data_IF_736431315559
#
_entry.id   IF_736431315559
#
_cell.length_a   1.000
_cell.length_b   1.000
_cell.length_c   1.000
_cell.angle_alpha   90.00
_cell.angle_beta   90.00
_cell.angle_gamma   90.00
#
_symmetry.space_group_name_H-M   'P 1'
#
loop_
_entity.id
_entity.type
_entity.pdbx_description
1 polymer ?
#
# COMPACT_ATOMS: atom_id res chain seq x y z
N UNK A 1 -33.84 -11.47 -31.29
CA UNK A 1 -32.36 -10.61 -31.74
C UNK A 1 -31.55 -11.28 -31.01
N UNK A 2 -30.51 -12.43 -31.52
CA UNK A 2 -29.64 -13.09 -31.39
C UNK A 2 -28.40 -11.84 -30.47
N UNK A 3 -27.93 -12.02 -29.26
CA UNK A 3 -26.92 -11.34 -28.54
C UNK A 3 -25.64 -11.84 -28.90
N UNK A 4 -24.73 -11.64 -29.87
CA UNK A 4 -23.69 -12.10 -30.22
C UNK A 4 -22.38 -12.36 -29.10
N UNK A 5 -22.67 -13.26 -28.40
CA UNK A 5 -21.66 -13.11 -27.24
C UNK A 5 -19.93 -12.85 -27.52
N UNK A 6 -19.58 -11.35 -28.08
CA UNK A 6 -18.56 -10.89 -27.96
C UNK A 6 -17.14 -11.13 -27.13
N UNK A 7 -17.01 -12.72 -27.55
CA UNK A 7 -15.70 -12.99 -26.41
C UNK A 7 -14.57 -12.61 -26.70
N UNK A 8 -13.83 -11.78 -26.07
CA UNK A 8 -12.76 -11.06 -25.38
C UNK A 8 -11.23 -11.74 -25.33
N UNK A 9 -11.77 -13.48 -26.37
CA UNK A 9 -10.86 -14.22 -26.13
C UNK A 9 -9.69 -14.12 -27.53
N UNK A 10 -8.55 -14.06 -27.49
CA UNK A 10 -7.90 -14.24 -29.54
C UNK A 10 -8.73 -15.28 -29.64
N UNK A 11 -8.58 -15.29 -31.06
CA UNK A 11 -9.31 -16.28 -32.11
C UNK A 11 -8.61 -17.88 -32.35
N UNK A 12 -7.70 -17.82 -32.23
CA UNK A 12 -6.32 -18.84 -31.95
C UNK A 12 -6.34 -19.81 -30.48
N UNK A 13 -7.24 -20.13 -29.74
CA UNK A 13 -7.37 -20.49 -28.23
C UNK A 13 -7.78 -22.20 -28.25
N UNK A 14 -7.63 -22.89 -28.85
CA UNK A 14 -7.37 -23.87 -29.08
C UNK A 14 -6.11 -24.52 -28.74
N UNK A 15 -5.29 -24.26 -28.78
CA UNK A 15 -3.91 -25.20 -28.19
C UNK A 15 -3.04 -24.29 -27.53
N UNK A 16 -3.47 -23.42 -26.91
CA UNK A 16 -2.94 -21.86 -25.82
C UNK A 16 -2.64 -23.16 -24.62
N UNK A 17 -1.58 -23.49 -23.93
CA UNK A 17 -1.18 -23.77 -22.62
C UNK A 17 -0.41 -22.95 -22.24
N UNK A 18 -0.29 -22.81 -20.57
CA UNK A 18 0.29 -21.64 -19.63
C UNK A 18 1.48 -21.27 -19.86
N UNK A 19 2.85 -22.52 -20.59
CA UNK A 19 3.73 -22.32 -20.59
C UNK A 19 4.19 -22.19 -22.29
N UNK A 20 2.76 -21.67 -23.21
CA UNK A 20 3.41 -20.97 -24.13
C UNK A 20 2.79 -19.45 -24.18
N UNK A 21 2.15 -19.02 -23.13
CA UNK A 21 1.55 -17.86 -23.47
C UNK A 21 2.35 -16.70 -23.66
N UNK A 22 1.98 -16.12 -24.14
CA UNK A 22 3.22 -14.86 -24.94
C UNK A 22 2.69 -13.70 -23.80
N UNK A 23 3.22 -13.79 -22.79
CA UNK A 23 3.43 -12.92 -21.48
C UNK A 23 3.59 -11.04 -21.94
N UNK A 24 4.63 -10.82 -23.10
CA UNK A 24 4.48 -9.72 -23.35
C UNK A 24 3.95 -9.30 -23.96
N UNK A 25 2.73 -9.63 -24.90
CA UNK A 25 1.59 -9.09 -25.20
C UNK A 25 0.58 -8.94 -24.41
N UNK A 26 0.48 -10.05 -23.61
CA UNK A 26 -0.91 -9.74 -22.07
C UNK A 26 0.18 -8.58 -21.16
N UNK A 27 1.06 -7.84 -20.97
CA UNK A 27 1.81 -7.11 -20.57
C UNK A 27 1.29 -5.46 -21.11
N UNK A 28 1.25 -5.57 -22.72
CA UNK A 28 1.64 -4.75 -23.63
C UNK A 28 -0.50 -4.72 -23.43
N UNK A 29 -0.93 -5.36 -23.62
CA UNK A 29 -2.38 -4.96 -23.19
C UNK A 29 -2.91 -4.38 -22.17
N UNK A 30 -2.94 -4.75 -21.12
CA UNK A 30 -2.80 -4.35 -20.11
C UNK A 30 -2.40 -3.18 -19.62
N UNK A 31 -0.79 -2.34 -19.80
CA UNK A 31 -0.98 -0.95 -20.16
C UNK A 31 -1.36 0.18 -20.31
N UNK A 32 -1.76 -0.67 -22.30
CA UNK A 32 -2.83 0.26 -23.10
C UNK A 32 -3.91 0.70 -21.99
N UNK A 33 -4.11 -0.51 -21.66
CA UNK A 33 -5.88 0.01 -20.88
C UNK A 33 -5.96 0.96 -19.53
N UNK A 34 -4.50 0.52 -19.20
CA UNK A 34 -3.68 1.31 -18.04
C UNK A 34 -3.90 2.87 -18.30
N UNK A 35 -2.61 2.81 -19.13
CA UNK A 35 -3.01 4.25 -19.79
C UNK A 35 -3.81 4.85 -20.08
N UNK A 36 -4.82 4.44 -20.88
CA UNK A 36 -5.56 5.16 -21.24
C UNK A 36 -6.90 5.14 -19.52
N UNK A 37 -6.14 4.41 -18.72
CA UNK A 37 -7.76 4.66 -17.24
C UNK A 37 -6.68 6.25 -16.89
N UNK A 38 -5.93 6.02 -16.94
CA UNK A 38 -4.77 7.24 -16.34
C UNK A 38 -5.55 9.04 -17.13
N UNK A 39 -5.56 8.69 -18.73
CA UNK A 39 -6.19 9.99 -19.01
C UNK A 39 -7.36 9.87 -18.89
N UNK A 40 -8.29 8.88 -19.03
CA UNK A 40 -9.56 9.27 -18.58
C UNK A 40 -9.79 9.71 -17.00
N UNK A 41 -9.38 9.53 -15.59
CA UNK A 41 -8.92 10.10 -14.98
C UNK A 41 -8.36 11.76 -14.89
N UNK A 42 -7.13 11.75 -15.20
CA UNK A 42 -7.22 13.52 -15.51
C UNK A 42 -8.43 14.20 -15.95
N UNK A 43 -8.56 13.95 -17.25
CA UNK A 43 -9.85 14.60 -17.89
C UNK A 43 -11.43 14.60 -16.91
N UNK A 44 -11.13 14.23 -15.60
CA UNK A 44 -12.42 13.89 -15.41
C UNK A 44 -13.95 13.34 -15.76
N UNK A 45 -13.29 12.09 -16.49
CA UNK A 45 -14.16 11.01 -17.30
C UNK A 45 -14.53 9.77 -16.47
N UNK A 46 -15.30 10.20 -15.49
CA UNK A 46 -15.57 8.57 -14.45
C UNK A 46 -16.45 7.73 -14.93
N UNK A 47 -17.42 7.83 -15.91
CA UNK A 47 -18.08 6.94 -16.81
C UNK A 47 -17.05 5.87 -17.29
N UNK A 48 -16.05 6.81 -18.40
CA UNK A 48 -15.27 6.50 -18.69
C UNK A 48 -13.94 5.08 -17.93
N UNK A 49 -13.99 6.00 -16.97
CA UNK A 49 -12.68 5.24 -16.12
C UNK A 49 -13.82 3.87 -15.78
N UNK A 50 -14.60 3.62 -15.41
CA UNK A 50 -15.45 2.17 -15.23
C UNK A 50 -15.67 1.63 -16.29
N UNK A 51 -15.84 1.90 -17.27
CA UNK A 51 -16.00 1.34 -18.56
C UNK A 51 -14.60 0.75 -18.78
N UNK A 52 -13.14 1.40 -19.00
CA UNK A 52 -11.77 0.75 -18.94
C UNK A 52 -12.00 0.09 -18.12
N UNK A 53 -12.16 0.29 -16.71
CA UNK A 53 -12.02 -0.63 -15.54
C UNK A 53 -12.46 -2.32 -15.71
N UNK A 54 -14.05 -2.01 -16.29
CA UNK A 54 -14.77 -2.91 -16.55
C UNK A 54 -13.90 -3.60 -17.89
N UNK A 55 -13.61 -3.40 -18.97
CA UNK A 55 -12.67 -4.23 -19.90
C UNK A 55 -11.59 -4.53 -19.55
N UNK A 56 -10.34 -4.36 -18.85
CA UNK A 56 -9.36 -4.71 -17.79
C UNK A 56 -10.10 -6.18 -17.27
N UNK A 57 -10.75 -6.17 -16.06
CA UNK A 57 -11.26 -7.09 -15.39
C UNK A 57 -11.71 -7.77 -15.97
N UNK A 58 -12.36 -8.05 -17.42
CA UNK A 58 -13.16 -8.88 -17.89
C UNK A 58 -11.88 -9.71 -19.09
N UNK A 59 -11.11 -9.26 -19.44
CA UNK A 59 -9.55 -9.46 -20.16
C UNK A 59 -9.45 -10.55 -19.93
N UNK A 60 -9.09 -11.63 -20.89
CA UNK A 60 -8.26 -12.86 -20.87
C UNK A 60 -7.00 -12.59 -20.49
N UNK A 61 -6.19 -11.77 -20.99
CA UNK A 61 -4.51 -10.64 -20.54
C UNK A 61 -4.73 -10.57 -19.20
N UNK A 62 -5.35 -9.65 -18.90
CA UNK A 62 -5.04 -9.43 -16.98
C UNK A 62 -5.65 -10.74 -16.38
N UNK A 63 -6.53 -11.67 -16.90
CA UNK A 63 -6.69 -12.20 -15.89
C UNK A 63 -5.53 -12.88 -15.63
N UNK A 64 -5.01 -13.64 -16.69
CA UNK A 64 -3.68 -14.31 -16.99
C UNK A 64 -2.73 -13.76 -16.47
N UNK A 65 -2.23 -12.75 -16.14
CA UNK A 65 -1.46 -11.54 -15.21
C UNK A 65 -1.72 -11.61 -13.81
N UNK A 66 -3.11 -11.32 -13.52
CA UNK A 66 -3.21 -12.05 -12.24
C UNK A 66 -2.98 -13.62 -12.06
N UNK A 67 -3.51 -14.35 -12.79
CA UNK A 67 -2.63 -15.78 -12.30
C UNK A 67 -1.20 -16.24 -12.19
N UNK A 68 -0.74 -15.28 -13.41
CA UNK A 68 0.83 -15.27 -13.16
C UNK A 68 1.45 -14.82 -11.81
N UNK A 69 0.95 -13.18 -11.42
CA UNK A 69 1.05 -12.52 -10.45
C UNK A 69 0.96 -13.60 -8.88
N UNK A 70 0.25 -14.31 -8.66
CA UNK A 70 0.27 -15.09 -7.49
C UNK A 70 1.00 -16.30 -7.63
N UNK A 71 1.02 -16.80 -8.36
CA UNK A 71 2.01 -18.31 -8.55
C UNK A 71 3.10 -18.10 -8.79
N UNK A 72 3.97 -16.51 -9.31
CA UNK A 72 5.41 -16.56 -9.21
C UNK A 72 5.65 -15.82 -7.65
N UNK A 73 5.08 -15.30 -6.95
CA UNK A 73 5.14 -14.37 -5.64
C UNK A 73 5.63 -15.31 -4.51
N UNK A 74 6.43 -15.09 -3.32
CA UNK A 74 6.85 -15.46 -2.39
C UNK A 74 5.55 -16.23 -1.76
N UNK A 75 4.77 -15.62 -1.69
CA UNK A 75 3.01 -16.37 -0.86
C UNK A 75 2.90 -17.41 -1.67
N UNK A 76 3.38 -18.22 -2.84
CA UNK A 76 2.78 -18.81 -3.67
C UNK A 76 2.58 -20.62 -3.43
N UNK A 77 3.58 -20.83 -2.46
CA UNK A 77 3.50 -22.04 -1.79
C UNK A 77 3.00 -21.77 -0.21
N UNK A 78 1.74 -20.54 0.17
CA UNK A 78 0.76 -20.35 1.28
C UNK A 78 -0.76 -20.89 0.30
N UNK A 79 -1.02 -21.82 1.46
CA UNK A 79 -2.61 -21.72 0.55
C UNK A 79 -3.77 -20.89 1.49
N UNK A 80 -5.21 -20.87 1.32
CA UNK A 80 -6.09 -20.30 2.09
C UNK A 80 -6.76 -21.24 3.07
N UNK A 81 -8.04 -20.77 3.33
CA UNK A 81 -8.86 -21.87 3.83
C UNK A 81 -8.90 -23.07 3.20
N UNK A 82 -9.17 -23.17 2.14
CA UNK A 82 -8.97 -24.48 1.13
C UNK A 82 -8.55 -25.09 0.87
N UNK A 83 -6.81 -24.94 1.59
CA UNK A 83 -6.03 -25.59 1.55
C UNK A 83 -5.18 -25.87 -0.21
N UNK A 84 -5.83 -25.06 -1.23
CA UNK A 84 -5.44 -24.96 -2.64
C UNK A 84 -4.39 -24.19 -3.34
N UNK A 85 -3.61 -25.28 -4.09
CA UNK A 85 -2.61 -24.13 -4.23
C UNK A 85 -2.76 -24.77 -6.36
N UNK A 86 -2.01 -23.52 -6.95
CA UNK A 86 -2.05 -23.84 -8.15
C UNK A 86 -0.39 -24.11 -8.75
N UNK A 87 -0.20 -25.03 -8.67
CA UNK A 87 1.63 -25.55 -9.15
C UNK A 87 1.35 -26.11 -9.95
N UNK A 88 0.58 -26.64 -10.78
CA UNK A 88 0.71 -27.15 -12.06
C UNK A 88 0.43 -26.30 -13.39
N UNK A 89 0.69 -26.30 -14.62
CA UNK A 89 0.74 -25.38 -15.77
C UNK A 89 -0.96 -25.30 -16.13
N UNK A 90 -1.36 -26.61 -15.72
CA UNK A 90 -2.64 -26.84 -16.06
C UNK A 90 -3.73 -26.55 -14.94
N UNK A 91 -3.70 -26.02 -13.71
CA UNK A 91 -4.40 -25.41 -12.76
C UNK A 91 -3.90 -24.31 -13.17
N UNK A 92 -3.20 -23.64 -13.62
CA UNK A 92 -2.70 -22.50 -13.57
C UNK A 92 -3.48 -21.78 -15.00
N UNK A 93 -4.10 -22.67 -15.80
CA UNK A 93 -4.73 -22.30 -17.04
C UNK A 93 -5.85 -21.89 -16.86
N UNK A 94 -6.48 -23.03 -16.06
CA UNK A 94 -7.77 -23.33 -15.65
C UNK A 94 -8.28 -22.21 -15.05
N UNK A 95 -7.43 -21.64 -14.26
CA UNK A 95 -7.87 -20.59 -13.35
C UNK A 95 -8.20 -19.29 -13.79
N UNK A 96 -7.88 -19.21 -14.83
CA UNK A 96 -8.31 -17.97 -15.52
C UNK A 96 -9.60 -17.65 -16.44
N UNK A 97 -9.85 -19.07 -16.34
CA UNK A 97 -11.32 -19.14 -16.66
C UNK A 97 -12.22 -18.33 -15.53
N UNK A 98 -11.74 -19.19 -14.55
CA UNK A 98 -12.36 -19.18 -13.24
C UNK A 98 -12.74 -17.66 -12.58
N UNK A 99 -11.51 -16.93 -12.58
CA UNK A 99 -11.70 -15.51 -12.63
C UNK A 99 -12.61 -14.61 -13.09
N UNK A 100 -13.88 -15.31 -12.82
CA UNK A 100 -15.54 -14.51 -13.03
C UNK A 100 -15.97 -13.14 -11.92
N UNK A 101 -16.53 -12.12 -12.14
CA UNK A 101 -17.20 -11.58 -11.38
C UNK A 101 -18.44 -11.89 -10.69
N UNK A 102 -19.46 -12.59 -12.14
CA UNK A 102 -20.77 -13.71 -11.73
C UNK A 102 -20.14 -14.31 -11.04
N UNK A 103 -21.27 -14.50 -9.79
CA UNK A 103 -21.13 -16.01 -8.54
C UNK A 103 -19.69 -15.88 -8.35
N UNK A 104 -18.93 -15.45 -8.15
CA UNK A 104 -17.73 -14.71 -7.57
C UNK A 104 -18.28 -14.29 -5.90
N UNK A 105 -17.93 -15.34 -4.67
CA UNK A 105 -18.29 -15.45 -3.31
C UNK A 105 -16.65 -15.24 -3.03
N UNK A 106 -15.93 -14.87 -2.22
CA UNK A 106 -14.81 -14.98 -1.62
C UNK A 106 -14.56 -15.90 -0.34
N UNK A 107 -14.05 -16.63 -0.34
CA UNK A 107 -13.68 -17.53 1.12
C UNK A 107 -13.39 -16.59 1.98
N UNK A 108 -13.55 -16.80 3.43
CA UNK A 108 -13.03 -16.67 4.47
C UNK A 108 -10.98 -16.23 5.11
N UNK A 109 -10.77 -15.60 5.57
CA UNK A 109 -9.35 -15.14 5.63
C UNK A 109 -8.83 -16.85 6.43
N UNK A 110 -7.56 -17.68 5.87
CA UNK A 110 -7.24 -18.41 7.04
C UNK A 110 -6.61 -16.97 7.57
N UNK A 111 -6.74 -17.20 9.12
CA UNK A 111 -5.94 -16.44 10.34
C UNK A 111 -4.62 -17.20 10.64
N UNK A 112 -3.48 -16.16 10.68
CA UNK A 112 -2.35 -16.60 11.69
C UNK A 112 -1.57 -15.56 12.24
N UNK A 113 -0.46 -16.01 13.14
CA UNK A 113 -0.13 -14.82 13.67
C UNK A 113 0.79 -14.80 14.11
N UNK A 114 1.83 -13.78 13.80
CA UNK A 114 3.07 -13.31 12.75
C UNK A 114 3.52 -12.73 14.04
N UNK A 115 5.00 -13.45 15.09
CA UNK A 115 5.57 -12.79 15.76
C UNK A 115 5.89 -11.11 15.95
N UNK A 116 5.94 -9.75 15.90
CA UNK A 116 6.16 -8.42 16.14
C UNK A 116 7.54 -8.49 16.55
N UNK A 117 8.19 -7.86 16.27
CA UNK A 117 9.77 -7.28 16.86
C UNK A 117 9.72 -7.02 18.57
N UNK A 118 8.67 -6.70 18.87
CA UNK A 118 7.99 -6.31 20.01
C UNK A 118 7.23 -7.50 21.62
N UNK A 119 7.90 -8.49 20.54
CA UNK A 119 6.93 -9.83 21.39
C UNK A 119 5.74 -10.16 20.93
N UNK A 120 4.93 -8.52 20.42
CA UNK A 120 3.43 -8.84 20.44
C UNK A 120 3.36 -9.80 18.97
N UNK A 121 2.08 -10.34 18.67
CA UNK A 121 1.74 -11.04 17.93
C UNK A 121 0.50 -10.16 16.84
N UNK A 122 1.03 -10.31 15.41
CA UNK A 122 0.63 -9.29 14.74
C UNK A 122 -0.44 -10.60 13.64
N UNK A 123 -1.76 -10.26 14.01
CA UNK A 123 -3.05 -11.07 13.00
C UNK A 123 -2.67 -11.09 11.48
N UNK A 124 -2.28 -12.20 10.61
CA UNK A 124 -2.54 -12.02 9.32
C UNK A 124 -3.12 -12.83 8.64
N UNK A 125 -4.43 -12.16 7.42
CA UNK A 125 -5.34 -12.74 6.54
C UNK A 125 -5.00 -13.22 5.73
N UNK A 126 -4.62 -14.58 5.09
CA UNK A 126 -4.36 -15.22 4.17
C UNK A 126 -5.55 -15.60 3.42
N UNK A 127 -5.79 -15.00 2.27
CA UNK A 127 -7.02 -15.40 1.05
C UNK A 127 -6.05 -16.73 0.42
N UNK A 128 -7.55 -17.19 0.16
CA UNK A 128 -7.37 -18.26 -1.15
C UNK A 128 -6.81 -18.12 -2.28
N UNK A 129 -6.07 -18.56 -3.22
CA UNK A 129 -5.53 -18.24 -4.55
C UNK A 129 -6.22 -17.56 -5.47
N UNK A 130 -7.59 -18.16 -5.58
CA UNK A 130 -8.38 -17.39 -6.14
C UNK A 130 -8.80 -15.87 -5.94
N UNK A 131 -8.94 -15.94 -4.38
CA UNK A 131 -9.18 -14.72 -4.01
C UNK A 131 -7.86 -13.55 -4.12
N UNK A 132 -6.75 -14.07 -3.98
CA UNK A 132 -5.67 -13.28 -4.16
C UNK A 132 -5.49 -12.72 -6.07
N UNK A 133 -6.08 -13.96 -6.67
CA UNK A 133 -6.03 -13.56 -8.44
C UNK A 133 -7.00 -12.45 -8.08
N UNK A 134 -8.34 -12.57 -8.15
CA UNK A 134 -9.42 -11.77 -8.04
C UNK A 134 -8.28 -10.13 -7.79
N UNK A 135 -8.36 -10.44 -6.27
CA UNK A 135 -7.77 -8.78 -6.02
C UNK A 135 -6.79 -8.31 -6.97
N UNK A 136 -5.62 -9.01 -6.99
CA UNK A 136 -5.10 -8.74 -8.01
C UNK A 136 -5.35 -8.02 -9.12
N UNK A 137 -6.09 -8.73 -10.13
CA UNK A 137 -7.19 -8.37 -11.21
C UNK A 137 -7.65 -7.27 -10.92
N UNK A 138 -8.05 -6.88 -9.90
CA UNK A 138 -9.22 -5.52 -9.64
C UNK A 138 -7.91 -4.62 -9.03
N UNK A 139 -7.21 -4.82 -8.42
CA UNK A 139 -5.60 -4.07 -8.54
C UNK A 139 -5.23 -3.09 -9.37
N UNK A 140 -5.09 -4.32 -10.73
CA UNK A 140 -4.61 -3.44 -11.81
C UNK A 140 -5.63 -2.28 -12.77
N UNK A 141 -7.08 -2.32 -12.23
CA UNK A 141 -7.82 -1.55 -12.75
C UNK A 141 -7.75 -0.39 -11.69
N UNK A 142 -7.60 -0.57 -10.44
CA UNK A 142 -7.65 0.52 -9.71
C UNK A 142 -6.31 0.97 -9.08
N UNK A 143 -4.93 0.80 -8.98
CA UNK A 143 -3.96 1.04 -9.38
C UNK A 143 -3.53 2.37 -10.00
N UNK A 144 -4.17 2.30 -11.64
CA UNK A 144 -3.74 3.47 -12.30
C UNK A 144 -4.34 4.69 -11.59
N UNK A 145 -5.40 4.71 -11.07
CA UNK A 145 -6.24 6.07 -10.35
C UNK A 145 -5.85 5.98 -9.04
N UNK A 146 -5.19 5.46 -7.87
CA UNK A 146 -4.85 5.50 -7.19
C UNK A 146 -3.33 6.56 -6.87
N UNK A 147 -2.54 5.77 -8.41
CA UNK A 147 -1.02 6.47 -8.53
C UNK A 147 -1.41 7.85 -8.76
N UNK A 148 -2.80 8.15 -9.93
CA UNK A 148 -3.15 9.79 -10.49
C UNK A 148 -3.56 10.69 -9.43
N UNK A 149 -4.14 10.06 -8.56
CA UNK A 149 -5.21 11.14 -7.36
C UNK A 149 -4.36 10.90 -6.27
N UNK A 150 -2.95 10.11 -5.69
CA UNK A 150 -2.62 10.01 -4.95
C UNK A 150 -1.15 10.75 -4.59
N UNK A 151 -1.21 11.08 -2.84
CA UNK A 151 -0.39 12.61 -2.36
C UNK A 151 0.99 12.45 -2.97
N UNK A 152 1.25 13.28 -3.34
CA UNK A 152 2.71 13.70 -3.86
C UNK A 152 3.80 12.90 -3.08
N UNK A 153 3.68 13.40 -1.92
CA UNK A 153 4.94 12.99 -1.07
C UNK A 153 4.65 11.68 0.17
N UNK A 154 3.62 10.61 -0.53
CA UNK A 154 3.13 9.32 -0.15
C UNK A 154 3.99 8.22 -0.88
N UNK A 155 4.91 7.40 0.01
CA UNK A 155 5.95 6.71 -0.91
C UNK A 155 5.52 5.10 -0.55
N UNK A 156 4.98 4.83 0.47
CA UNK A 156 4.95 2.94 1.00
C UNK A 156 4.17 3.06 0.42
N UNK A 157 4.26 1.36 -0.16
CA UNK A 157 3.34 0.70 -0.43
C UNK A 157 2.72 0.98 -2.39
N UNK A 158 3.60 2.05 -2.54
CA UNK A 158 3.74 2.92 -4.36
C UNK A 158 5.11 1.81 -5.15
N UNK A 159 4.38 1.55 -6.04
CA UNK A 159 5.44 1.01 -7.31
C UNK A 159 6.49 2.27 -7.40
N UNK A 160 7.99 1.26 -7.66
CA UNK A 160 8.71 2.07 -8.03
C UNK A 160 9.58 3.31 -7.04
N UNK A 161 8.62 3.37 -5.64
CA UNK A 161 9.10 4.38 -5.01
C UNK A 161 9.72 3.28 -3.57
N UNK A 162 10.75 3.78 -3.04
CA UNK A 162 11.75 3.31 -1.88
C UNK A 162 11.85 4.08 -0.47
N UNK A 163 12.29 3.29 0.13
CA UNK A 163 12.47 4.14 1.85
C UNK A 163 13.25 5.79 1.62
N UNK A 164 14.53 5.47 0.82
CA UNK A 164 15.36 6.39 0.30
C UNK A 164 14.88 7.78 -0.17
N UNK A 165 13.52 7.54 -0.93
CA UNK A 165 12.75 8.64 -1.86
C UNK A 165 12.22 9.12 -0.24
N UNK A 166 11.54 8.54 0.34
CA UNK A 166 11.40 9.79 1.45
C UNK A 166 12.35 10.31 2.43
N UNK A 167 12.93 9.70 2.55
CA UNK A 167 14.29 10.08 2.93
C UNK A 167 15.05 11.21 2.64
N UNK A 168 14.95 11.49 1.18
CA UNK A 168 15.03 12.26 0.28
C UNK A 168 14.33 13.81 0.03
N UNK A 169 12.40 13.12 0.41
CA UNK A 169 12.14 14.42 0.44
C UNK A 169 11.93 14.96 1.81
N UNK A 170 12.84 14.18 2.42
CA UNK A 170 13.24 14.90 4.18
C UNK A 170 14.09 15.51 3.97
N UNK A 171 15.57 15.18 3.44
CA UNK A 171 16.54 16.06 3.17
C UNK A 171 16.43 17.43 1.86
N UNK A 172 15.26 17.39 1.13
CA UNK A 172 14.79 18.50 0.63
C UNK A 172 14.02 19.68 1.40
N UNK A 173 12.94 19.03 2.36
CA UNK A 173 12.41 19.85 3.02
C UNK A 173 13.46 20.50 4.20
N UNK A 174 14.19 19.88 5.24
CA UNK A 174 14.97 20.12 6.27
C UNK A 174 16.53 20.94 5.84
N UNK A 175 16.99 20.40 4.75
CA UNK A 175 18.95 21.01 4.58
C UNK A 175 18.64 22.52 4.13
N UNK A 176 17.55 23.16 4.51
CA UNK A 176 17.65 24.63 4.10
C UNK A 176 17.77 25.38 5.26
N UNK A 177 18.51 26.75 5.01
CA UNK A 177 18.78 27.62 6.27
C UNK A 177 17.83 28.29 6.82
N UNK A 178 16.40 28.33 5.88
CA UNK A 178 15.34 28.49 6.71
C UNK A 178 14.45 27.04 6.89
N UNK A 179 14.67 26.49 7.10
CA UNK A 179 13.56 25.12 6.86
C UNK A 179 13.44 25.15 8.03
N UNK A 180 11.79 24.25 8.24
CA UNK A 180 11.39 23.97 9.59
C UNK A 180 11.89 23.43 10.44
N UNK A 181 11.88 23.51 12.04
CA UNK A 181 12.60 22.85 12.68
C UNK A 181 11.93 21.82 13.98
N UNK A 182 10.34 21.92 14.08
CA UNK A 182 9.81 21.32 14.14
C UNK A 182 9.03 20.04 13.70
N UNK A 183 8.87 18.78 14.28
CA UNK A 183 8.40 17.80 13.33
C UNK A 183 7.66 17.11 14.26
N UNK A 184 6.24 16.68 13.51
CA UNK A 184 4.73 16.06 14.06
C UNK A 184 5.73 14.50 13.21
N UNK A 185 5.93 13.33 14.32
CA UNK A 185 6.12 11.99 13.99
C UNK A 185 4.64 11.63 14.41
N UNK A 186 3.96 11.14 13.27
CA UNK A 186 2.78 10.48 13.80
C UNK A 186 2.69 8.92 12.77
N UNK A 187 1.81 8.10 14.14
CA UNK A 187 1.46 6.76 13.79
C UNK A 187 -0.05 6.41 14.18
N UNK A 188 -0.66 5.89 13.09
CA UNK A 188 -1.88 5.52 12.83
C UNK A 188 -2.30 3.75 14.11
N UNK A 189 -2.79 3.85 14.89
CA UNK A 189 -3.46 2.93 15.87
C UNK A 189 -4.33 1.85 14.77
N UNK A 190 -2.91 0.86 14.88
CA UNK A 190 -4.28 -0.64 14.26
C UNK A 190 -4.73 -0.11 12.26
N UNK A 191 -3.90 0.91 11.89
CA UNK A 191 -3.98 1.59 10.22
C UNK A 191 -5.34 0.53 9.55
N UNK A 192 -4.87 -0.70 9.36
CA UNK A 192 -5.00 -1.80 8.59
C UNK A 192 -6.43 -2.32 9.06
N UNK A 193 -6.58 -2.37 10.41
CA UNK A 193 -7.50 -3.19 11.24
C UNK A 193 -9.16 -2.42 11.25
N UNK A 194 -9.12 -1.30 11.47
CA UNK A 194 -9.82 0.39 11.48
C UNK A 194 -10.51 0.48 10.61
N UNK A 195 -10.01 0.68 9.08
CA UNK A 195 -10.95 1.53 8.30
C UNK A 195 -12.34 1.11 7.99
N UNK A 196 -12.71 1.90 7.87
CA UNK A 196 -14.01 2.15 7.68
C UNK A 196 -14.91 1.68 6.77
N UNK A 197 -15.60 0.69 6.41
CA UNK A 197 -15.99 0.31 5.66
C UNK A 197 -16.72 0.59 4.49
N UNK A 198 -17.83 1.42 5.54
CA UNK A 198 -18.77 2.44 4.82
C UNK A 198 -17.90 3.56 3.93
N UNK A 199 -16.65 4.03 4.06
CA UNK A 199 -16.28 4.68 3.34
C UNK A 199 -15.33 4.38 2.13
N UNK A 200 -14.53 2.92 2.54
CA UNK A 200 -14.19 2.31 1.55
C UNK A 200 -15.05 2.24 0.29
N UNK A 201 -16.29 1.64 0.41
CA UNK A 201 -17.45 1.75 -0.32
C UNK A 201 -17.81 2.57 -0.87
N UNK A 202 -18.02 3.96 -0.24
CA UNK A 202 -18.31 5.35 -0.77
C UNK A 202 -17.65 5.96 -1.92
N UNK A 203 -16.04 5.36 -1.05
CA UNK A 203 -14.73 6.46 -1.92
C UNK A 203 -13.79 5.82 -2.85
N UNK A 204 -13.71 4.29 -2.99
CA UNK A 204 -12.86 3.66 -3.97
C UNK A 204 -13.67 3.80 -4.92
N UNK A 205 -12.92 3.86 -6.28
CA UNK A 205 -13.39 3.64 -7.33
C UNK A 205 -13.48 2.68 -8.06
N UNK A 206 -13.62 1.67 -7.41
CA UNK A 206 -13.98 0.08 -8.31
C UNK A 206 -15.33 -0.26 -7.82
N UNK A 207 -15.51 -1.78 -8.73
CA UNK A 207 -16.88 -2.22 -7.88
C UNK A 207 -17.29 -3.16 -6.78
N UNK A 208 -17.97 -1.76 -6.35
CA UNK A 208 -18.45 -1.75 -5.27
C UNK A 208 -19.15 -3.23 -4.78
N UNK A 209 -19.48 -4.25 -5.12
CA UNK A 209 -19.86 -5.30 -5.23
C UNK A 209 -19.37 -6.22 -4.47
N UNK A 210 -18.24 -6.54 -5.22
CA UNK A 210 -16.94 -7.30 -5.15
C UNK A 210 -16.05 -6.34 -3.91
N UNK A 211 -15.89 -5.01 -3.75
CA UNK A 211 -14.86 -4.40 -2.50
C UNK A 211 -16.19 -4.77 -1.55
N UNK A 212 -17.18 -4.85 -1.13
CA UNK A 212 -18.21 -5.30 -0.07
C UNK A 212 -17.81 -6.59 0.14
N UNK A 213 -17.93 -7.60 -0.61
CA UNK A 213 -17.91 -8.92 -0.77
C UNK A 213 -16.26 -8.96 0.31
N UNK A 214 -15.07 -8.26 -0.40
CA UNK A 214 -13.89 -8.90 0.50
C UNK A 214 -13.95 -8.04 1.92
N UNK A 215 -14.23 -7.07 1.96
CA UNK A 215 -14.33 -6.21 3.23
C UNK A 215 -15.35 -7.21 4.39
N UNK A 216 -16.64 -8.50 4.17
CA UNK A 216 -17.17 -8.89 4.46
C UNK A 216 -17.11 -10.58 4.31
N UNK A 217 -15.68 -10.85 3.88
CA UNK A 217 -15.72 -12.08 3.52
C UNK A 217 -15.25 -12.86 5.51
N UNK A 218 -14.77 -12.20 6.30
CA UNK A 218 -14.54 -12.91 7.46
C UNK A 218 -13.02 -13.60 7.69
N UNK A 219 -12.40 -13.90 8.64
CA UNK A 219 -11.61 -14.65 8.78
C UNK A 219 -11.91 -15.89 9.48
N UNK A 220 -11.39 -17.15 9.39
CA UNK A 220 -11.38 -18.72 10.28
C UNK A 220 -10.01 -18.17 11.18
N UNK A 221 -10.26 -18.68 11.93
CA UNK A 221 -9.00 -19.12 13.39
C UNK A 221 -9.53 -20.31 14.14
N UNK A 222 -8.53 -21.22 14.19
CA UNK A 222 -9.23 -22.36 15.04
C UNK A 222 -10.10 -22.84 14.73
N UNK A 223 -10.64 -23.12 13.57
CA UNK A 223 -11.96 -23.88 13.09
C UNK A 223 -12.73 -22.36 13.29
N UNK A 224 -13.19 -21.56 14.14
CA UNK A 224 -14.04 -20.47 13.90
C UNK A 224 -13.94 -19.50 13.13
N UNK A 225 -15.30 -19.12 12.78
CA UNK A 225 -15.49 -18.06 11.85
C UNK A 225 -15.58 -16.88 12.61
N UNK A 226 -14.97 -15.79 12.25
CA UNK A 226 -14.59 -14.25 12.77
C UNK A 226 -14.78 -13.00 11.82
N UNK A 227 -16.56 -12.62 11.96
CA UNK A 227 -16.63 -11.52 11.55
C UNK A 227 -16.02 -10.11 10.89
N UNK A 228 -15.72 -9.77 9.84
CA UNK A 228 -15.43 -8.41 9.74
C UNK A 228 -16.27 -7.27 9.79
N UNK A 229 -16.04 -6.48 10.78
CA UNK A 229 -16.77 -5.32 10.74
C UNK A 229 -16.17 -4.02 10.32
N UNK A 230 -15.24 -3.60 9.93
CA UNK A 230 -13.94 -2.78 10.08
C UNK A 230 -12.74 -3.20 9.48
N UNK A 231 -11.71 -2.35 8.84
CA UNK A 231 -10.79 -2.52 7.89
C UNK A 231 -10.68 -3.52 6.76
N UNK A 232 -9.32 -3.56 6.49
CA UNK A 232 -9.05 -4.37 5.69
C UNK A 232 -7.91 -5.52 5.85
N UNK A 233 -8.14 -7.02 4.79
CA UNK A 233 -7.29 -8.05 5.65
C UNK A 233 -5.92 -7.72 5.80
N UNK A 234 -5.09 -7.93 6.73
CA UNK A 234 -3.77 -7.54 6.33
C UNK A 234 -3.43 -8.68 5.43
N UNK A 235 -2.76 -8.86 4.70
CA UNK A 235 -2.39 -9.61 3.77
C UNK A 235 -2.72 -9.78 2.56
N UNK A 236 -4.17 -9.55 2.03
CA UNK A 236 -4.59 -8.91 1.07
C UNK A 236 -3.69 -8.03 -0.38
N UNK A 237 -3.95 -8.43 -1.84
CA UNK A 237 -3.23 -8.11 -2.47
C UNK A 237 -3.23 -6.61 -2.74
N UNK A 238 -4.48 -6.13 -2.24
CA UNK A 238 -4.98 -4.76 -2.72
C UNK A 238 -4.97 -4.29 -1.53
N UNK A 239 -5.43 -4.51 -0.47
CA UNK A 239 -5.14 -3.73 1.08
C UNK A 239 -3.92 -3.07 1.22
N UNK A 240 -2.75 -2.94 0.48
CA UNK A 240 -2.32 -1.66 0.80
C UNK A 240 -2.50 -0.58 -0.18
N UNK A 241 -2.89 -0.86 -1.14
CA UNK A 241 -3.44 0.41 -2.18
C UNK A 241 -4.97 1.01 -1.46
N UNK A 242 -5.45 0.21 -1.05
CA UNK A 242 -7.35 0.97 -0.04
C UNK A 242 -6.74 1.58 0.96
N UNK A 243 -5.66 1.49 1.29
CA UNK A 243 -5.09 1.86 2.45
C UNK A 243 -4.29 3.11 2.42
N UNK A 244 -3.51 3.42 1.30
CA UNK A 244 -2.74 4.08 0.79
C UNK A 244 -4.09 5.32 0.35
N UNK A 245 -5.08 5.01 -0.38
CA UNK A 245 -6.33 5.86 -0.97
C UNK A 245 -7.13 6.40 0.03
N UNK A 246 -7.28 5.54 1.28
CA UNK A 246 -7.84 5.93 2.57
C UNK A 246 -6.82 7.55 3.14
N UNK A 247 -5.74 7.17 3.15
CA UNK A 247 -4.87 8.32 3.62
C UNK A 247 -4.31 9.45 2.46
N UNK A 248 -4.97 9.42 1.09
CA UNK A 248 -4.40 10.41 0.33
C UNK A 248 -5.74 11.20 0.77
N UNK A 249 -4.69 12.33 0.31
CA UNK A 249 -6.00 13.64 0.37
C UNK A 249 -6.01 14.26 1.36
N UNK A 250 -4.89 13.97 2.60
CA UNK A 250 -4.19 14.81 3.68
C UNK A 250 -3.56 15.76 3.50
N UNK A 251 -2.40 15.28 2.23
CA UNK A 251 -1.54 16.35 2.04
C UNK A 251 -1.91 17.86 1.23
N UNK A 252 -3.03 17.49 0.17
CA UNK A 252 -3.60 18.52 0.07
C UNK A 252 -4.68 19.69 0.83
N UNK A 253 -5.15 18.75 1.43
CA UNK A 253 -5.70 19.31 2.88
C UNK A 253 -4.82 20.39 3.62
N UNK A 254 -3.69 19.76 4.13
CA UNK A 254 -3.13 20.42 5.35
C UNK A 254 -2.39 21.74 4.20
N UNK A 255 -2.12 21.43 2.96
CA UNK A 255 -1.65 22.63 1.51
C UNK A 255 -2.66 23.96 1.43
N UNK A 256 -3.70 23.49 1.83
CA UNK A 256 -4.81 24.30 1.58
C UNK A 256 -4.81 24.94 3.03
N UNK A 257 -4.95 24.43 3.61
CA UNK A 257 -5.06 25.07 4.93
C UNK A 257 -3.94 26.17 5.41
N UNK A 258 -2.74 25.45 5.38
CA UNK A 258 -1.58 26.19 5.50
C UNK A 258 -0.73 27.67 4.27
N UNK A 259 -1.81 27.98 3.85
CA UNK A 259 -1.04 28.59 2.77
C UNK A 259 0.21 29.57 2.93
N UNK A 260 0.74 30.21 2.09
CA UNK A 260 1.40 31.30 2.36
C UNK A 260 0.40 32.57 2.44
N UNK A 261 0.35 33.02 3.61
CA UNK A 261 -0.05 34.59 3.20
C UNK A 261 0.84 35.46 3.30
N UNK A 262 0.72 36.71 2.57
CA UNK A 262 1.01 38.00 2.28
C UNK A 262 0.36 39.25 3.35
N UNK A 263 1.16 39.64 4.15
CA UNK A 263 1.00 40.50 5.48
C UNK A 263 2.01 41.02 5.92
N UNK A 264 1.37 42.94 5.62
CA UNK A 264 2.27 43.82 6.50
C UNK A 264 3.70 43.58 4.97
N UNK A 265 3.69 44.27 4.12
CA UNK A 265 4.55 43.56 3.09
C UNK A 265 5.61 42.43 3.40
N UNK A 266 5.58 41.08 4.24
CA UNK A 266 6.17 40.24 4.29
C UNK A 266 5.50 38.88 3.93
N UNK A 267 6.00 37.74 3.33
CA UNK A 267 5.44 36.79 3.22
C UNK A 267 5.48 35.99 4.30
N UNK A 268 4.51 35.02 5.45
CA UNK A 268 4.28 33.93 5.93
C UNK A 268 3.91 33.00 5.73
N UNK A 269 5.33 32.15 6.01
CA UNK A 269 5.09 30.70 5.74
C UNK A 269 4.82 29.96 7.27
N UNK A 270 3.66 28.89 6.86
CA UNK A 270 4.01 27.87 8.19
C UNK A 270 4.67 26.64 8.07
N UNK A 271 5.37 26.45 7.02
CA UNK A 271 6.33 25.55 6.56
C UNK A 271 5.42 24.13 6.73
N UNK A 272 4.32 23.90 7.04
CA UNK A 272 3.62 22.94 6.89
C UNK A 272 4.10 21.81 5.60
N UNK A 273 4.37 21.01 6.12
CA UNK A 273 4.83 19.59 4.96
C UNK A 273 4.72 18.05 5.34
N UNK A 274 3.80 17.38 4.61
CA UNK A 274 3.66 16.17 5.02
C UNK A 274 4.45 15.25 4.06
N UNK A 275 4.84 14.59 4.52
CA UNK A 275 5.95 13.10 3.99
C UNK A 275 5.62 11.18 4.77
N UNK A 276 4.79 10.63 4.15
CA UNK A 276 4.15 9.80 4.47
C UNK A 276 4.77 8.57 3.38
N UNK A 277 4.90 7.43 4.98
CA UNK A 277 5.29 6.21 4.15
C UNK A 277 4.29 4.70 4.64
N UNK A 278 2.94 4.74 4.05
CA UNK A 278 2.15 3.85 4.10
C UNK A 278 1.01 4.42 5.52
N UNK A 279 1.40 3.92 6.45
CA UNK A 279 0.97 4.27 7.83
C UNK A 279 1.82 5.44 8.44
N UNK A 280 3.15 5.34 8.69
CA UNK A 280 4.15 6.12 9.32
C UNK A 280 4.01 7.50 8.30
N UNK A 281 4.20 8.82 8.96
CA UNK A 281 4.37 10.03 8.70
C UNK A 281 4.98 10.54 9.67
N UNK A 282 5.45 12.13 8.59
CA UNK A 282 5.39 12.84 9.31
C UNK A 282 5.34 14.39 8.99
N UNK A 283 4.98 15.18 9.69
CA UNK A 283 4.41 16.61 9.60
C UNK A 283 5.60 17.58 9.86
N UNK A 284 6.07 18.48 9.09
CA UNK A 284 7.02 19.82 9.47
C UNK A 284 6.10 20.85 9.91
N UNK A 285 6.69 21.69 10.35
CA UNK A 285 6.03 23.35 10.88
C UNK A 285 7.18 24.29 11.75
N UNK A 286 6.49 25.46 11.45
CA UNK A 286 7.44 26.52 12.04
C UNK A 286 8.02 26.52 13.67
N UNK A 287 6.76 26.33 14.19
CA UNK A 287 6.55 26.26 15.64
C UNK A 287 6.14 24.68 15.82
N UNK A 288 5.85 24.70 17.25
CA UNK A 288 5.36 23.75 17.99
C UNK A 288 4.01 23.67 18.36
N UNK A 289 3.46 24.93 18.83
CA UNK A 289 2.34 25.71 18.96
C UNK A 289 1.52 25.23 17.60
N UNK A 290 1.47 25.25 16.79
CA UNK A 290 1.61 25.18 15.46
C UNK A 290 0.83 24.11 15.17
N UNK A 291 1.90 23.00 15.38
CA UNK A 291 2.19 21.53 15.11
C UNK A 291 1.03 21.01 15.91
N UNK A 292 0.57 21.14 17.28
CA UNK A 292 0.13 20.67 18.55
C UNK A 292 -1.59 21.24 18.57
N UNK A 293 -1.12 22.75 18.20
CA UNK A 293 -3.37 23.26 18.60
C UNK A 293 -3.44 23.22 17.11
N UNK A 294 -3.16 23.49 15.76
CA UNK A 294 -3.43 23.52 14.37
C UNK A 294 -3.48 21.92 13.81
N UNK A 295 -2.21 21.76 13.67
CA UNK A 295 -2.11 20.91 12.60
C UNK A 295 -2.49 19.27 12.97
N UNK A 296 -2.25 19.16 14.34
CA UNK A 296 -2.65 18.02 14.92
C UNK A 296 -4.25 17.77 14.99
N UNK A 297 -4.66 18.49 15.36
CA UNK A 297 -6.57 18.45 15.41
C UNK A 297 -6.77 18.20 14.15
N UNK A 298 -6.34 18.80 12.94
CA UNK A 298 -6.69 18.82 11.40
C UNK A 298 -6.63 17.14 11.07
N UNK A 299 -5.49 16.67 11.35
CA UNK A 299 -4.95 14.85 11.16
C UNK A 299 -5.74 14.03 11.64
N UNK A 300 -6.52 14.37 12.86
CA UNK A 300 -7.16 13.30 14.16
C UNK A 300 -8.60 13.93 13.22
N UNK A 301 -9.33 14.72 12.84
CA UNK A 301 -10.41 15.24 12.09
C UNK A 301 -10.26 14.17 11.04
N UNK A 302 -9.45 14.42 10.04
CA UNK A 302 -8.99 13.57 8.59
C UNK A 302 -9.30 12.28 8.76
N UNK A 303 -8.50 11.41 10.19
CA UNK A 303 -8.20 10.12 10.28
C UNK A 303 -9.93 9.44 10.55
N UNK A 304 -10.46 10.52 11.48
CA UNK A 304 -11.96 10.08 12.57
C UNK A 304 -12.80 9.67 11.56
N UNK A 305 -13.09 10.89 10.69
CA UNK A 305 -14.06 10.74 9.30
C UNK A 305 -13.90 8.98 8.72
N UNK A 306 -12.49 8.44 8.58
CA UNK A 306 -12.32 7.40 8.04
C UNK A 306 -12.10 5.75 8.34
N UNK A 307 -12.63 6.44 10.16
CA UNK A 307 -12.92 5.42 11.28
C UNK A 307 -11.44 5.13 12.17
N UNK A 308 -10.02 6.03 11.31
CA UNK A 308 -9.05 5.88 11.97
C UNK A 308 -8.59 6.42 13.13
N UNK A 309 -8.06 6.44 14.01
CA UNK A 309 -6.93 6.85 15.34
C UNK A 309 -5.98 6.94 15.21
N UNK A 310 -5.05 8.76 15.65
CA UNK A 310 -3.74 8.67 16.03
C UNK A 310 -3.21 8.10 17.12
N UNK A 311 -2.39 7.38 17.39
CA UNK A 311 -1.84 6.74 18.12
C UNK A 311 -0.77 7.96 19.15
N UNK A 312 -1.67 8.53 20.27
CA UNK A 312 -1.17 8.97 21.05
C UNK A 312 0.22 8.58 21.79
N UNK A 313 0.32 7.76 22.18
CA UNK A 313 1.51 7.11 22.69
C UNK A 313 2.93 7.27 21.98
N UNK A 314 2.46 7.19 20.25
CA UNK A 314 3.50 7.12 19.53
C UNK A 314 3.72 8.44 18.45
N UNK A 315 2.92 8.92 18.74
CA UNK A 315 2.74 10.42 18.12
C UNK A 315 3.77 11.43 19.35
N UNK A 316 4.48 12.11 18.52
CA UNK A 316 5.35 12.80 19.13
C UNK A 316 5.61 14.25 18.24
N UNK A 317 6.07 15.22 19.10
CA UNK A 317 6.61 16.74 18.47
C UNK A 317 8.08 17.13 18.66
N UNK A 318 8.93 16.62 17.71
CA UNK A 318 10.74 17.05 18.30
C UNK A 318 11.14 18.30 17.46
N UNK A 319 11.95 18.18 17.80
CA UNK A 319 12.69 19.53 17.36
C UNK A 319 14.02 18.49 16.57
N UNK A 320 13.83 19.53 15.25
CA UNK A 320 14.82 18.94 14.53
C UNK A 320 16.12 18.80 15.35
N UNK A 321 16.94 19.25 15.93
CA UNK A 321 18.43 19.28 16.57
C UNK A 321 17.94 18.26 17.85
N UNK A 322 17.25 18.28 18.20
CA UNK A 322 16.96 16.73 19.01
C UNK A 322 17.18 15.50 18.20
N UNK A 323 16.82 15.77 17.23
CA UNK A 323 16.43 14.78 16.01
C UNK A 323 15.83 13.61 15.92
N UNK A 324 15.05 12.78 15.07
CA UNK A 324 13.97 12.04 14.94
C UNK A 324 14.11 10.87 14.42
N UNK A 325 13.63 9.79 14.70
CA UNK A 325 13.36 8.36 13.65
C UNK A 325 12.89 8.18 12.79
N UNK A 326 12.94 7.96 11.67
CA UNK A 326 12.12 7.67 10.11
C UNK A 326 12.62 6.74 9.56
N UNK A 327 11.96 5.46 9.43
CA UNK A 327 11.95 4.45 8.57
C UNK A 327 13.37 3.79 8.48
N UNK A 328 13.95 3.65 10.14
CA UNK A 328 14.84 3.04 10.49
C UNK A 328 16.24 4.18 10.01
N UNK A 329 15.94 5.48 9.73
CA UNK A 329 16.94 6.62 9.67
C UNK A 329 16.94 7.42 10.70
N UNK A 330 17.54 8.18 11.42
CA UNK A 330 18.04 9.00 12.25
C UNK A 330 18.20 10.05 11.36
N UNK A 331 17.21 11.13 11.97
CA UNK A 331 17.66 12.59 10.88
C UNK A 331 17.83 13.86 11.89
N UNK A 332 18.86 14.62 11.90
CA UNK A 332 19.16 15.34 12.98
C UNK A 332 19.67 16.70 12.40
N UNK A 333 19.86 18.37 12.70
CA UNK A 333 20.40 19.27 12.34
C UNK A 333 21.69 19.26 13.50
N UNK A 334 22.47 19.63 13.10
CA UNK A 334 24.07 20.39 13.68
C UNK A 334 23.89 21.63 13.09
N UNK A 335 24.26 22.34 13.71
CA UNK A 335 24.13 24.14 13.44
C UNK A 335 23.54 23.83 12.21
N UNK A 336 23.94 24.31 10.85
CA UNK A 336 23.50 24.93 9.67
C UNK A 336 23.23 23.38 8.65
N UNK A 337 23.51 22.10 9.26
CA UNK A 337 23.84 20.93 8.03
C UNK A 337 22.77 20.13 8.94
N UNK A 338 22.14 19.14 7.82
CA UNK A 338 21.19 18.18 7.97
C UNK A 338 22.16 16.99 7.80
N UNK A 339 21.86 16.34 8.69
CA UNK A 339 22.99 14.81 8.99
C UNK A 339 21.42 13.87 8.79
N UNK A 340 22.26 12.57 7.95
CA UNK A 340 20.72 10.92 8.10
C UNK A 340 22.29 10.23 8.07
N UNK A 341 22.00 9.46 9.10
CA UNK A 341 21.93 7.93 9.78
C UNK A 341 21.40 7.08 10.20
N UNK A 342 22.14 5.70 9.97
CA UNK A 342 20.68 4.83 10.65
C UNK A 342 20.33 4.59 11.83
N UNK A 343 19.23 4.28 11.99
CA UNK A 343 18.67 4.83 14.03
C UNK A 343 19.80 3.82 14.67
N UNK A 344 19.48 4.07 15.88
CA UNK A 344 20.08 2.62 17.06
C UNK A 344 19.64 1.46 16.47
N UNK A 345 18.10 1.53 16.40
CA UNK A 345 17.44 0.52 16.08
C UNK A 345 18.08 -0.36 15.23
N UNK A 346 17.93 0.38 14.36
CA UNK A 346 18.79 -0.19 13.11
C UNK A 346 20.23 -0.85 12.80
N UNK A 347 21.04 0.21 13.76
CA UNK A 347 22.06 -0.21 13.77
C UNK A 347 22.44 -1.49 14.91
N UNK A 348 21.28 -1.26 16.15
CA UNK A 348 21.42 -3.11 16.75
C UNK A 348 21.08 -3.93 15.86
N UNK A 349 20.01 -4.27 15.25
CA UNK A 349 19.61 -5.11 14.43
C UNK A 349 20.58 -5.92 13.17
N UNK A 350 21.14 -5.05 12.88
CA UNK A 350 22.31 -4.86 11.81
C UNK A 350 23.14 -5.67 12.31
N UNK A 351 23.72 -5.71 13.89
CA UNK A 351 24.78 -5.98 14.65
C UNK A 351 24.61 -7.32 14.80
N UNK A 352 22.98 -7.31 15.26
CA UNK A 352 22.65 -8.89 15.54
C UNK A 352 22.72 -9.86 14.67
N UNK A 353 22.17 -8.85 13.57
CA UNK A 353 21.61 -10.27 12.06
C UNK A 353 23.25 -10.92 11.84
N UNK A 354 24.81 -9.80 11.76
CA UNK A 354 25.76 -10.31 11.11
C UNK A 354 26.35 -10.71 12.39
N UNK A 355 25.94 -10.90 13.91
CA UNK A 355 26.82 -11.93 14.87
C UNK A 355 25.96 -13.93 14.57
N UNK A 356 24.82 -13.54 14.71
CA UNK A 356 23.44 -14.78 14.34
C UNK A 356 24.61 -15.60 13.12
N UNK A 357 24.58 -14.86 12.10
CA UNK A 357 25.23 -15.26 10.56
C UNK A 357 26.40 -15.80 10.89
N UNK A 358 27.57 -15.14 11.76
CA UNK A 358 28.85 -15.48 12.02
C UNK A 358 28.95 -16.49 12.83
N UNK A 359 28.11 -16.57 14.02
CA UNK A 359 27.96 -17.15 14.81
C UNK A 359 27.29 -19.13 14.21
N UNK A 360 26.42 -18.78 13.59
CA UNK A 360 25.78 -19.74 13.42
C UNK A 360 26.54 -20.91 11.50
N UNK A 361 27.49 -19.73 11.21
CA UNK A 361 28.61 -20.82 9.96
C UNK A 361 29.61 -20.51 10.68
N UNK A 362 30.73 -20.70 12.21
CA UNK A 362 31.67 -20.92 12.54
C UNK A 362 33.09 -21.56 11.47
N UNK A 363 32.21 -22.76 11.19
CA UNK A 363 33.04 -23.55 10.27
C UNK A 363 33.36 -23.25 8.80
N UNK A 364 32.36 -22.60 8.37
CA UNK A 364 32.53 -21.57 6.55
C UNK A 364 34.07 -21.13 6.79
N UNK A 365 34.43 -21.40 5.09
CA UNK A 365 35.75 -20.21 4.21
C UNK A 365 34.97 -19.02 4.73
N UNK A 366 35.90 -18.15 5.05
CA UNK A 366 35.65 -16.84 4.88
C UNK A 366 35.15 -15.94 3.75
N UNK A 367 35.60 -16.49 2.60
CA UNK A 367 34.75 -16.29 1.56
C UNK A 367 33.17 -16.54 1.31
N UNK A 368 32.60 -17.74 1.87
CA UNK A 368 31.21 -18.33 1.81
C UNK A 368 30.62 -16.92 2.65
N UNK A 369 30.99 -16.43 4.18
CA UNK A 369 30.76 -15.67 5.28
C UNK A 369 30.05 -14.52 4.15
N UNK A 370 31.34 -14.42 3.94
CA UNK A 370 31.01 -12.99 3.11
C UNK A 370 29.99 -12.81 2.17
N UNK A 371 29.83 -13.79 1.34
CA UNK A 371 28.73 -13.92 0.15
C UNK A 371 27.28 -13.92 0.71
N UNK A 372 26.82 -14.47 2.35
CA UNK A 372 25.82 -14.14 2.88
C UNK A 372 25.22 -13.38 3.45
#
# INVERSE_FOLDING_TARGET
>A
MNETKTSCAPADNRNLTWDGMNWSKCEAYVRKLQARIVKAQKEGRHNKVKALQWMLTHSFYAKALAVKRVTSNKGKKTSGVDKQLWDSPKRKYKAISELKRRGYNPQPLRRVHIKKKNGKLRPLGIPTMKDRAMQALYLMALEPIAETTGDRFSYGFRKKRRTMDAIRQIDTVLNRQHSPEWILEGDIKGCFDHISHDWLIENIPMDKTILRKWLKCGAVFNGKLFPTEEGTPQGGIISPTLANMVLDGLQPLLAKRFKRLWRNNKTFHYKVNLIRYADDFIITGRDKELLENEVKPIVIEFLKERGLTLSEEKTTITNIYDGFDFLGFNVRKFGKKLYTSPSKDAQKRFRAKISDIVKGHKMCKQESLIRM
#
